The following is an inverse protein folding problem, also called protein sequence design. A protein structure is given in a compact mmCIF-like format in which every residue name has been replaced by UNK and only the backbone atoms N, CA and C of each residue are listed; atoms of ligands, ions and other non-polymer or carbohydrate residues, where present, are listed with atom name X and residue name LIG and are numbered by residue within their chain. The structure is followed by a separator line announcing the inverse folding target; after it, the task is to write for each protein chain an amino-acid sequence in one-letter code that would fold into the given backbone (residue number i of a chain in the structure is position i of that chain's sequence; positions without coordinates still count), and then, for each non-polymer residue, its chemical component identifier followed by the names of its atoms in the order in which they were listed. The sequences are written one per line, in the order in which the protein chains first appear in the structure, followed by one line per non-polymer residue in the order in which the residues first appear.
data_IF_988422260668
#
_entry.id   IF_988422260668
#
_cell.length_a   1.000
_cell.length_b   1.000
_cell.length_c   1.000
_cell.angle_alpha   90.00
_cell.angle_beta   90.00
_cell.angle_gamma   90.00
#
_symmetry.space_group_name_H-M   'P 1'
#
loop_
_entity.id
_entity.type
_entity.pdbx_description
1 polymer ?
#
# COMPACT_ATOMS: atom_id res chain seq x y z
N UNK A 1 20.13 17.90 25.39
CA UNK A 1 19.88 16.90 24.63
C UNK A 1 18.89 17.23 24.26
N UNK A 2 18.51 16.96 22.68
CA UNK A 2 17.47 16.91 21.68
C UNK A 2 16.55 16.07 22.20
N UNK A 3 15.44 16.32 22.44
CA UNK A 3 13.85 15.39 22.42
C UNK A 3 13.94 14.69 21.11
N UNK A 4 13.72 13.47 20.87
CA UNK A 4 13.04 12.88 20.09
C UNK A 4 12.23 12.86 19.58
N UNK A 5 11.12 13.34 18.65
CA UNK A 5 9.60 13.79 18.88
C UNK A 5 8.95 12.83 18.07
N UNK A 6 9.62 12.32 16.98
CA UNK A 6 9.18 10.65 16.04
C UNK A 6 10.70 9.91 16.02
N UNK A 7 10.36 8.89 16.28
CA UNK A 7 11.06 7.44 16.01
C UNK A 7 10.21 6.63 15.05
N UNK A 8 11.20 5.98 13.74
CA UNK A 8 10.79 5.59 12.71
C UNK A 8 11.55 4.00 12.69
N UNK A 9 11.21 2.94 13.10
CA UNK A 9 11.90 1.71 12.61
C UNK A 9 11.47 0.53 12.03
N UNK A 10 12.42 0.05 10.57
CA UNK A 10 12.03 -0.74 10.23
C UNK A 10 10.39 -0.88 9.25
N UNK A 11 9.84 0.69 8.73
CA UNK A 11 8.64 0.66 8.78
C UNK A 11 8.92 0.02 7.45
N UNK A 12 8.18 -0.92 7.00
CA UNK A 12 7.47 -1.51 5.84
C UNK A 12 5.92 -1.62 5.41
N UNK A 13 5.61 -1.26 3.88
CA UNK A 13 4.32 -1.33 3.96
C UNK A 13 4.14 -1.63 2.20
N UNK A 14 3.84 -3.21 2.08
CA UNK A 14 3.03 -3.60 0.70
C UNK A 14 1.77 -3.60 0.61
N UNK A 15 1.43 -3.45 -0.84
CA UNK A 15 -0.08 -3.67 -1.39
C UNK A 15 -0.14 -4.61 -2.27
N UNK A 16 -1.38 -5.07 -2.94
CA UNK A 16 -1.59 -6.61 -3.11
C UNK A 16 -2.20 -5.89 -4.24
N UNK A 17 -1.80 -5.08 -5.85
CA UNK A 17 -1.99 -4.91 -6.71
C UNK A 17 -3.01 -6.10 -7.74
N UNK A 18 -4.31 -6.22 -7.91
CA UNK A 18 -4.43 -7.67 -8.68
C UNK A 18 -5.83 -7.33 -9.63
N UNK A 19 -5.67 -8.00 -10.38
CA UNK A 19 -6.53 -7.67 -12.05
C UNK A 19 -8.13 -7.65 -11.54
N UNK A 20 -8.64 -6.44 -11.95
CA UNK A 20 -10.30 -6.69 -12.35
C UNK A 20 -11.41 -5.99 -10.81
N UNK A 21 -11.89 -5.03 -11.01
CA UNK A 21 -11.88 -3.68 -11.89
C UNK A 21 -13.19 -3.28 -11.20
N UNK A 22 -13.36 -1.84 -10.88
CA UNK A 22 -14.52 -1.11 -10.51
C UNK A 22 -15.98 -0.83 -11.39
N UNK A 23 -16.03 -2.19 -11.62
CA UNK A 23 -17.05 -2.49 -12.88
C UNK A 23 -17.99 -1.66 -13.01
N UNK A 24 -18.24 -1.07 -14.06
CA UNK A 24 -19.02 -0.45 -14.79
C UNK A 24 -20.66 -1.47 -14.92
N UNK A 25 -21.71 -1.25 -14.03
CA UNK A 25 -22.86 -1.65 -13.97
C UNK A 25 -23.18 -3.07 -15.18
N UNK A 26 -22.58 -2.54 -16.67
CA UNK A 26 -22.83 -3.00 -18.10
C UNK A 26 -21.90 -4.27 -17.62
N UNK A 27 -21.11 -4.52 -17.00
CA UNK A 27 -19.87 -6.08 -17.18
C UNK A 27 -20.06 -7.02 -16.11
N UNK A 28 -21.26 -6.61 -15.27
CA UNK A 28 -21.41 -7.50 -14.19
C UNK A 28 -23.05 -8.19 -15.18
N UNK A 29 -23.57 -7.31 -15.60
CA UNK A 29 -24.74 -8.35 -16.50
C UNK A 29 -24.15 -9.21 -17.79
N UNK A 30 -23.25 -8.90 -18.49
CA UNK A 30 -22.85 -9.72 -19.37
C UNK A 30 -22.25 -10.41 -19.07
N UNK A 31 -21.46 -10.91 -18.11
CA UNK A 31 -20.72 -12.46 -17.06
C UNK A 31 -21.79 -13.10 -16.21
N UNK A 32 -23.34 -12.23 -16.32
CA UNK A 32 -24.28 -13.37 -15.93
C UNK A 32 -24.75 -14.30 -17.46
N UNK A 33 -24.64 -13.68 -18.63
CA UNK A 33 -25.00 -14.25 -19.41
C UNK A 33 -23.86 -15.72 -19.77
N UNK A 34 -22.55 -15.32 -19.53
CA UNK A 34 -21.54 -16.32 -20.25
C UNK A 34 -21.39 -17.53 -19.24
N UNK A 35 -22.23 -17.34 -18.17
CA UNK A 35 -21.82 -18.39 -16.94
C UNK A 35 -21.77 -19.37 -17.40
N UNK A 36 -22.16 -20.40 -18.34
CA UNK A 36 -21.96 -21.67 -18.25
C UNK A 36 -20.88 -22.08 -19.57
N UNK A 37 -20.62 -20.90 -20.11
CA UNK A 37 -19.37 -21.25 -21.03
C UNK A 37 -17.84 -20.94 -20.00
N UNK A 38 -17.72 -20.05 -19.17
CA UNK A 38 -16.44 -19.32 -18.78
C UNK A 38 -16.06 -20.23 -17.45
N UNK A 39 -17.41 -21.36 -16.84
CA UNK A 39 -16.54 -22.37 -15.64
C UNK A 39 -15.98 -23.35 -15.94
N UNK A 40 -15.67 -23.68 -17.61
CA UNK A 40 -14.76 -24.42 -17.95
C UNK A 40 -13.71 -24.16 -18.21
N UNK A 41 -13.78 -22.73 -18.22
CA UNK A 41 -12.32 -22.14 -19.30
C UNK A 41 -10.90 -21.63 -17.98
N UNK A 42 -11.29 -21.25 -16.95
CA UNK A 42 -10.80 -20.39 -16.03
C UNK A 42 -10.41 -21.14 -14.62
N UNK A 43 -9.10 -21.71 -14.77
CA UNK A 43 -8.01 -22.68 -13.71
C UNK A 43 -7.05 -21.10 -13.69
N UNK A 44 -7.13 -19.75 -14.10
CA UNK A 44 -5.92 -19.01 -13.37
C UNK A 44 -6.87 -18.17 -12.00
N UNK A 45 -6.18 -18.97 -11.06
CA UNK A 45 -6.19 -18.07 -9.98
C UNK A 45 -6.01 -16.51 -10.84
N UNK A 46 -7.07 -15.16 -9.86
CA UNK A 46 -6.52 -14.19 -9.91
C UNK A 46 -5.06 -13.83 -9.57
N UNK A 47 -4.43 -13.57 -10.42
CA UNK A 47 -2.63 -12.58 -10.16
C UNK A 47 -3.40 -11.47 -9.23
N UNK A 48 -2.78 -11.35 -8.41
CA UNK A 48 -2.20 -10.41 -7.45
C UNK A 48 -0.85 -10.08 -7.54
N UNK A 49 -0.02 -9.14 -8.14
CA UNK A 49 1.17 -8.56 -7.67
C UNK A 49 1.50 -8.09 -6.13
N UNK A 50 2.10 -7.95 -5.78
CA UNK A 50 2.70 -7.53 -4.48
C UNK A 50 3.50 -6.15 -4.81
N UNK A 51 3.29 -4.81 -4.65
CA UNK A 51 4.18 -3.87 -4.43
C UNK A 51 4.28 -3.38 -3.28
N UNK A 52 5.70 -2.83 -3.13
CA UNK A 52 6.34 -3.13 -1.86
C UNK A 52 6.23 -0.89 -1.86
N UNK A 53 5.21 0.39 -0.94
CA UNK A 53 5.24 1.20 -1.24
C UNK A 53 6.40 1.44 -0.02
N UNK A 54 6.81 0.96 0.59
CA UNK A 54 8.08 1.10 1.76
C UNK A 54 8.63 0.30 2.04
N UNK A 55 9.66 0.05 2.16
CA UNK A 55 11.03 -1.00 2.65
C UNK A 55 12.00 -0.83 3.62
N UNK A 56 11.87 -1.30 5.05
CA UNK A 56 12.77 -1.23 5.92
C UNK A 56 12.96 0.90 5.96
N UNK A 57 12.22 1.08 6.59
CA UNK A 57 12.09 2.73 6.19
C UNK A 57 12.57 3.04 8.50
N UNK A 58 14.15 3.21 8.26
CA UNK A 58 14.20 3.99 9.52
C UNK A 58 14.74 5.09 9.82
N UNK A 59 14.18 6.17 10.61
CA UNK A 59 14.76 7.57 10.66
C UNK A 59 14.19 7.98 12.05
N UNK A 60 14.81 9.32 12.82
CA UNK A 60 14.10 10.06 13.67
C UNK A 60 14.26 11.36 13.79
N UNK A 61 13.31 11.96 13.89
CA UNK A 61 13.20 13.66 13.87
C UNK A 61 13.38 13.91 15.31
N UNK A 62 13.79 14.96 15.77
CA UNK A 62 14.29 15.70 16.62
C UNK A 62 12.91 16.80 16.87
N UNK A 63 12.78 17.54 18.11
CA UNK A 63 11.90 18.14 18.70
C UNK A 63 11.92 19.62 17.77
N UNK A 64 11.32 20.13 17.06
CA UNK A 64 11.66 21.85 16.14
C UNK A 64 12.30 21.04 15.00
N UNK A 65 12.51 20.33 14.98
CA UNK A 65 13.18 20.28 13.46
C UNK A 65 11.79 19.94 12.29
N UNK A 66 12.23 20.63 10.93
CA UNK A 66 11.72 20.73 9.94
C UNK A 66 12.16 19.78 8.76
N UNK A 67 11.16 18.56 8.49
CA UNK A 67 12.29 17.60 7.64
C UNK A 67 11.05 17.51 6.10
N UNK A 68 11.71 17.35 5.23
CA UNK A 68 10.98 17.40 4.12
C UNK A 68 11.30 16.15 3.34
N UNK A 69 10.37 15.10 3.29
CA UNK A 69 10.09 13.77 2.34
C UNK A 69 10.15 14.02 1.23
N UNK A 70 11.34 13.99 0.18
CA UNK A 70 11.10 14.08 -1.43
C UNK A 70 11.64 12.80 -1.84
N UNK A 71 10.93 12.89 -3.52
CA UNK A 71 11.46 11.20 -4.45
C UNK A 71 10.19 11.60 -5.28
N UNK A 72 10.44 11.00 -6.33
CA UNK A 72 9.64 10.40 -7.41
C UNK A 72 8.35 10.21 -7.27
N UNK A 73 7.51 10.49 -8.17
CA UNK A 73 6.17 9.65 -7.99
C UNK A 73 6.08 8.37 -7.46
N UNK A 74 5.17 7.53 -7.07
CA UNK A 74 5.34 6.55 -6.29
C UNK A 74 6.24 5.97 -5.42
N UNK A 75 7.44 6.64 -4.91
CA UNK A 75 7.85 6.22 -4.15
C UNK A 75 7.83 6.12 -2.35
N UNK A 76 6.56 6.13 -2.63
CA UNK A 76 5.98 5.72 -0.86
C UNK A 76 5.74 7.07 -0.35
N UNK A 77 5.93 8.30 -0.48
CA UNK A 77 6.17 9.85 0.11
C UNK A 77 4.64 9.96 0.48
N UNK A 78 3.04 9.75 0.16
CA UNK A 78 2.20 9.80 0.78
C UNK A 78 2.05 8.47 1.58
N UNK A 79 2.50 7.53 1.53
CA UNK A 79 1.97 6.23 2.39
C UNK A 79 3.09 6.25 3.62
N UNK A 80 3.74 6.72 3.68
CA UNK A 80 4.98 7.42 4.80
C UNK A 80 4.02 8.64 5.63
N UNK A 81 3.39 9.29 5.01
CA UNK A 81 2.78 10.40 5.60
C UNK A 81 1.38 10.11 6.25
N UNK A 82 0.87 8.50 5.72
CA UNK A 82 -0.64 8.26 6.01
C UNK A 82 0.16 7.41 7.64
N UNK A 83 1.50 6.46 7.43
CA UNK A 83 1.58 5.69 8.55
C UNK A 83 1.67 6.54 9.74
N UNK A 84 2.51 7.63 9.70
CA UNK A 84 3.23 8.83 10.57
C UNK A 84 1.86 9.42 10.97
N UNK A 85 1.23 9.55 10.47
CA UNK A 85 0.20 9.99 10.68
C UNK A 85 -1.35 9.08 11.23
N UNK A 86 -0.92 7.92 11.48
CA UNK A 86 -1.97 6.55 11.93
C UNK A 86 -2.88 6.27 10.87
N UNK A 87 -3.09 7.00 10.22
CA UNK A 87 -4.00 6.58 9.09
C UNK A 87 -4.35 5.85 8.82
N UNK A 88 -3.29 4.34 8.46
CA UNK A 88 -2.81 3.07 8.08
C UNK A 88 -1.72 2.66 8.70
N UNK A 89 -1.77 1.37 9.57
CA UNK A 89 -1.15 0.63 9.70
C UNK A 89 0.26 0.21 9.00
N UNK A 90 1.36 0.39 9.21
CA UNK A 90 2.26 -0.93 9.07
C UNK A 90 2.24 -2.07 7.92
N UNK A 91 2.76 -2.51 7.18
CA UNK A 91 2.58 -4.02 7.43
C UNK A 91 3.44 -4.66 8.28
N UNK A 92 4.84 -4.23 8.24
CA UNK A 92 6.04 -4.78 9.15
C UNK A 92 6.35 -3.42 10.02
N UNK A 93 6.48 -3.45 11.07
CA UNK A 93 7.36 -2.23 11.74
C UNK A 93 7.56 -2.78 13.44
N UNK A 94 8.75 -1.97 14.14
CA UNK A 94 8.57 -2.00 14.93
C UNK A 94 8.45 -0.93 15.50
N UNK A 95 7.98 0.04 16.49
CA UNK A 95 7.80 1.21 17.34
C UNK A 95 7.65 0.95 19.11
N UNK A 96 9.08 1.52 19.45
CA UNK A 96 9.27 2.59 20.76
C UNK A 96 8.89 3.69 21.07
#
# INVERSE_FOLDING_TARGET
MSVVAVRAEGISKCFRLGAAVQGRLTETLWNALERPIRSLRNNGAPRYEVVWALKDVSFEISEGEVVGFIGRNGAGKSTLLKILSRITDPTEASFD
#
